data_IF_086175534462
#
_entry.id   IF_086175534462
#
_cell.length_a   1.000
_cell.length_b   1.000
_cell.length_c   1.000
_cell.angle_alpha   90.00
_cell.angle_beta   90.00
_cell.angle_gamma   90.00
#
_symmetry.space_group_name_H-M   'P 1'
#
loop_
_entity.id
_entity.type
_entity.pdbx_description
1 polymer ?
#
# COMPACT_ATOMS: atom_id res chain seq x y z
N UNK A 1 23.10 2.35 8.09
CA UNK A 1 23.77 1.62 9.20
C UNK A 1 23.61 2.98 10.28
N UNK A 2 24.24 3.83 10.04
CA UNK A 2 24.12 5.04 11.07
C UNK A 2 22.47 5.78 10.92
N UNK A 3 22.03 6.03 9.66
CA UNK A 3 20.67 6.04 9.04
C UNK A 3 19.74 5.61 9.96
N UNK A 4 19.53 4.58 9.84
CA UNK A 4 18.64 3.23 10.69
C UNK A 4 18.81 3.14 11.79
N UNK A 5 20.37 3.40 12.41
CA UNK A 5 20.09 3.79 13.88
C UNK A 5 19.61 4.77 14.34
N UNK A 6 19.62 6.16 13.26
CA UNK A 6 18.85 7.41 13.52
C UNK A 6 17.37 7.27 13.93
N UNK A 7 16.57 6.79 12.63
CA UNK A 7 15.31 5.98 12.73
C UNK A 7 15.20 5.12 13.96
N UNK A 8 15.54 4.35 14.49
CA UNK A 8 15.42 3.77 15.82
C UNK A 8 15.85 4.66 16.77
N UNK A 9 15.77 5.50 17.16
CA UNK A 9 16.55 6.57 17.78
C UNK A 9 15.37 7.26 17.91
N UNK A 10 14.92 7.64 16.28
CA UNK A 10 13.96 8.61 15.95
C UNK A 10 12.22 8.04 16.55
N UNK A 11 11.87 6.75 16.63
CA UNK A 11 11.42 6.21 16.74
C UNK A 11 11.30 5.84 18.64
N UNK A 12 12.36 5.61 18.99
CA UNK A 12 12.64 5.56 20.81
C UNK A 12 12.46 7.46 21.40
N UNK A 13 12.61 7.97 20.46
CA UNK A 13 12.95 9.62 20.98
C UNK A 13 11.74 10.13 21.57
N UNK A 14 10.00 9.56 21.09
CA UNK A 14 9.35 9.88 21.85
C UNK A 14 9.22 9.42 23.15
N UNK A 15 9.29 8.08 23.04
CA UNK A 15 9.47 7.45 24.26
C UNK A 15 9.92 7.83 25.71
N UNK A 16 11.31 8.61 24.97
CA UNK A 16 12.57 9.09 26.23
C UNK A 16 11.76 10.42 26.66
N UNK A 17 11.36 11.72 26.03
CA UNK A 17 10.80 12.98 25.93
C UNK A 17 9.50 12.76 26.19
N UNK A 18 8.48 11.98 26.69
CA UNK A 18 7.27 11.26 27.12
C UNK A 18 7.42 11.49 28.49
N UNK A 19 8.39 11.54 28.97
CA UNK A 19 9.00 11.17 30.63
C UNK A 19 9.15 12.99 30.97
N UNK A 20 9.05 13.56 30.38
CA UNK A 20 9.05 15.37 30.64
C UNK A 20 7.87 16.38 30.44
N UNK A 21 7.21 15.63 29.93
CA UNK A 21 5.81 16.22 29.29
C UNK A 21 4.75 15.95 29.16
N UNK A 22 3.40 15.89 30.09
CA UNK A 22 2.48 15.59 29.62
C UNK A 22 1.73 15.37 28.21
N UNK A 23 1.59 15.79 27.21
CA UNK A 23 1.24 16.19 25.82
C UNK A 23 2.61 15.17 24.81
N UNK A 24 2.60 13.77 24.85
CA UNK A 24 3.04 13.50 23.78
C UNK A 24 2.33 13.54 22.39
N UNK A 25 3.27 13.89 21.63
CA UNK A 25 2.72 13.93 20.02
C UNK A 25 2.29 12.01 20.11
N UNK A 26 1.19 11.71 18.66
CA UNK A 26 1.30 10.48 18.23
C UNK A 26 3.20 9.96 17.85
N UNK A 27 3.45 8.96 17.99
CA UNK A 27 4.99 8.02 16.85
C UNK A 27 4.49 8.67 15.77
N UNK A 28 3.66 8.60 15.12
CA UNK A 28 3.32 8.69 13.86
C UNK A 28 3.68 9.85 13.05
N UNK A 29 3.32 10.58 14.01
CA UNK A 29 3.02 12.32 13.97
C UNK A 29 4.77 12.66 13.83
N UNK A 30 5.53 12.30 14.46
CA UNK A 30 7.22 12.62 14.86
C UNK A 30 7.90 11.91 13.24
N UNK A 31 8.10 10.77 13.02
CA UNK A 31 8.64 10.71 11.50
C UNK A 31 8.02 11.59 9.95
N UNK A 32 6.55 12.38 10.43
CA UNK A 32 5.69 12.70 9.11
C UNK A 32 6.01 14.13 9.03
N UNK A 33 6.26 14.74 10.47
CA UNK A 33 6.65 16.37 10.70
C UNK A 33 7.81 16.46 10.58
N UNK A 34 9.06 15.82 10.98
CA UNK A 34 10.46 16.48 10.71
C UNK A 34 11.40 15.52 9.75
N UNK A 35 10.92 16.94 8.65
CA UNK A 35 11.63 16.99 6.77
C UNK A 35 13.26 16.11 7.40
N UNK A 36 14.40 15.96 8.28
CA UNK A 36 15.49 15.31 8.41
C UNK A 36 15.04 13.77 7.67
N UNK A 37 13.72 13.16 8.04
CA UNK A 37 13.32 11.82 7.69
C UNK A 37 12.86 12.01 6.27
N UNK A 38 12.56 12.78 5.70
CA UNK A 38 11.95 12.72 4.72
C UNK A 38 12.83 11.82 3.22
N UNK A 39 14.30 11.65 3.25
CA UNK A 39 14.89 10.90 2.96
C UNK A 39 14.47 8.90 2.92
N UNK A 40 14.04 9.05 3.82
CA UNK A 40 13.43 7.72 4.26
C UNK A 40 11.81 7.96 3.93
N UNK A 41 11.59 8.66 3.11
CA UNK A 41 9.87 8.65 2.93
C UNK A 41 9.48 9.33 1.33
N UNK A 42 10.87 9.01 0.34
CA UNK A 42 11.10 9.02 -0.70
C UNK A 42 10.28 7.86 -1.35
N UNK A 43 8.87 7.73 -1.55
CA UNK A 43 8.31 6.41 -2.44
C UNK A 43 8.91 6.10 -3.94
N UNK A 44 9.58 7.32 -4.18
CA UNK A 44 9.70 7.12 -5.91
C UNK A 44 10.92 5.80 -6.27
N UNK A 45 11.54 5.82 -5.69
CA UNK A 45 12.97 4.58 -5.88
C UNK A 45 12.30 3.08 -5.82
N UNK A 46 11.18 3.52 -5.04
CA UNK A 46 10.46 2.14 -4.72
C UNK A 46 9.65 2.02 -5.86
N UNK A 47 7.96 2.93 -6.26
CA UNK A 47 7.35 2.74 -6.79
C UNK A 47 7.68 2.62 -8.09
N UNK A 48 8.84 3.09 -8.92
CA UNK A 48 9.56 3.24 -10.22
C UNK A 48 10.19 1.95 -10.57
N UNK A 49 10.67 0.96 -9.88
CA UNK A 49 11.16 -0.05 -9.78
C UNK A 49 10.25 -1.14 -10.09
N UNK A 50 11.26 -2.06 -11.42
CA UNK A 50 10.21 -2.93 -12.21
C UNK A 50 10.13 -4.47 -11.41
N UNK A 51 10.28 -4.35 -10.39
CA UNK A 51 9.84 -4.89 -9.45
C UNK A 51 8.74 -5.78 -8.60
N UNK A 52 8.67 -6.99 -9.29
CA UNK A 52 6.88 -7.44 -8.62
C UNK A 52 6.97 -7.14 -7.14
N UNK A 53 5.76 -6.41 -6.99
CA UNK A 53 5.58 -5.76 -5.43
C UNK A 53 3.90 -6.78 -5.00
N UNK A 54 4.74 -7.26 -3.67
CA UNK A 54 3.54 -7.82 -2.50
C UNK A 54 2.95 -6.92 -1.82
N UNK A 55 1.18 -6.71 -1.94
CA UNK A 55 0.99 -6.43 -0.26
C UNK A 55 0.96 -7.45 0.68
N UNK A 56 1.50 -7.05 1.90
CA UNK A 56 1.79 -8.14 3.17
C UNK A 56 0.61 -7.59 4.19
N UNK A 57 0.63 -6.12 4.15
CA UNK A 57 0.13 -5.94 5.28
C UNK A 57 -1.07 -4.91 4.88
N UNK A 58 -2.64 -5.42 5.49
CA UNK A 58 -3.36 -4.26 5.03
C UNK A 58 -4.46 -4.04 6.32
N UNK A 59 -5.18 -2.61 6.15
CA UNK A 59 -5.95 -2.55 7.48
C UNK A 59 -7.30 -3.45 8.02
N UNK A 60 -7.30 -3.85 8.59
CA UNK A 60 -8.41 -4.80 9.35
C UNK A 60 -9.57 -4.05 8.53
N UNK A 61 -10.47 -4.68 7.61
CA UNK A 61 -11.23 -4.76 6.87
C UNK A 61 -12.40 -5.34 6.75
N UNK A 62 -13.55 -5.62 6.94
CA UNK A 62 -14.29 -6.85 6.49
C UNK A 62 -14.88 -6.98 5.30
N UNK A 63 -14.88 -5.49 4.60
CA UNK A 63 -14.87 -5.67 3.18
C UNK A 63 -13.73 -6.40 1.93
N UNK A 64 -12.88 -6.85 3.14
CA UNK A 64 -11.89 -7.50 2.59
C UNK A 64 -11.00 -8.44 3.50
N UNK A 65 -11.59 -9.45 3.85
CA UNK A 65 -12.08 -10.66 4.72
C UNK A 65 -11.39 -11.91 3.15
N UNK A 66 -12.31 -10.82 1.84
CA UNK A 66 -12.34 -12.21 0.74
C UNK A 66 -11.20 -12.16 -0.48
N UNK A 67 -10.17 -11.15 0.10
CA UNK A 67 -9.45 -10.83 -0.86
C UNK A 67 -7.69 -11.42 -0.33
N UNK A 68 -7.01 -12.14 -1.43
CA UNK A 68 -6.00 -12.76 -1.10
C UNK A 68 -5.29 -12.23 -2.20
N UNK A 69 -3.90 -12.86 -2.51
CA UNK A 69 -2.56 -12.66 -2.95
C UNK A 69 -2.85 -11.29 -4.07
N UNK A 70 -2.77 -10.24 -3.05
CA UNK A 70 -2.56 -8.57 -3.52
C UNK A 70 -1.19 -8.37 -4.09
N UNK A 71 -1.12 -8.20 -5.85
CA UNK A 71 0.13 -7.94 -6.53
C UNK A 71 0.04 -6.66 -7.12
N UNK A 72 0.90 -6.06 -7.64
CA UNK A 72 1.19 -4.99 -8.07
C UNK A 72 2.49 -5.03 -9.22
N UNK A 73 2.71 -5.24 -10.60
CA UNK A 73 3.30 -5.29 -11.69
C UNK A 73 3.40 -3.73 -12.44
N UNK A 74 4.60 -3.56 -12.50
CA UNK A 74 5.06 -2.43 -13.72
C UNK A 74 4.50 -2.61 -14.85
N UNK A 75 3.78 -1.87 -15.41
CA UNK A 75 3.30 -1.19 -17.35
C UNK A 75 4.18 -0.42 -17.56
N UNK A 76 4.57 0.84 -17.20
CA UNK A 76 5.06 1.78 -17.41
C UNK A 76 5.93 2.63 -16.67
N UNK A 77 6.84 2.83 -16.73
CA UNK A 77 7.71 3.68 -16.43
C UNK A 77 8.98 4.88 -17.14
N UNK A 78 8.15 6.10 -17.88
CA UNK A 78 9.06 6.96 -18.25
C UNK A 78 9.08 8.11 -17.27
N UNK A 79 10.49 8.60 -17.55
CA UNK A 79 10.82 10.04 -16.73
C UNK A 79 9.71 10.78 -17.00
N UNK A 80 9.08 11.06 -17.93
CA UNK A 80 7.81 12.15 -18.18
C UNK A 80 6.55 11.82 -18.07
N UNK A 81 6.16 10.53 -17.92
CA UNK A 81 4.63 10.14 -17.18
C UNK A 81 4.58 10.10 -15.93
N UNK A 82 3.47 9.40 -15.47
CA UNK A 82 2.99 8.77 -14.38
C UNK A 82 3.59 7.59 -14.39
N UNK A 83 3.78 6.71 -12.94
CA UNK A 83 3.82 5.15 -13.23
C UNK A 83 3.08 4.99 -13.24
N UNK A 84 2.95 3.75 -14.41
CA UNK A 84 1.46 2.92 -14.44
C UNK A 84 1.71 1.30 -14.34
N UNK A 85 1.09 1.07 -13.17
CA UNK A 85 0.85 -0.32 -12.68
C UNK A 85 -0.05 -1.27 -12.63
N UNK A 86 0.05 -2.46 -13.26
CA UNK A 86 -1.59 -3.53 -12.47
C UNK A 86 -1.51 -4.06 -11.32
N UNK A 87 -2.35 -3.44 -10.62
CA UNK A 87 -2.90 -4.36 -9.41
C UNK A 87 -3.87 -5.29 -9.71
N UNK A 88 -3.33 -6.30 -9.27
CA UNK A 88 -4.32 -7.70 -9.01
C UNK A 88 -4.52 -8.22 -8.07
N UNK A 89 -5.45 -9.30 -7.63
CA UNK A 89 -6.18 -9.61 -6.61
C UNK A 89 -6.62 -10.60 -6.52
N UNK A 90 -6.69 -11.79 -5.91
CA UNK A 90 -7.77 -12.86 -6.31
C UNK A 90 -9.05 -12.74 -4.82
N UNK A 91 -9.98 -13.14 -5.55
CA UNK A 91 -11.42 -12.89 -5.15
C UNK A 91 -11.67 -14.46 -4.82
N UNK A 92 -11.65 -14.81 -3.29
CA UNK A 92 -12.13 -16.42 -2.55
C UNK A 92 -13.48 -15.97 -2.32
N UNK A 93 -14.47 -15.18 -2.63
CA UNK A 93 -15.73 -15.38 -1.96
C UNK A 93 -16.61 -16.20 -3.33
N UNK A 94 -15.96 -16.64 -4.99
CA UNK A 94 -16.18 -17.26 -5.73
C UNK A 94 -15.90 -18.54 -5.83
N UNK A 95 -16.40 -19.23 -6.58
CA UNK A 95 -15.44 -20.68 -6.91
C UNK A 95 -16.05 -20.97 -8.54
N UNK A 96 -15.17 -21.02 -9.18
CA UNK A 96 -13.91 -21.25 -8.52
C UNK A 96 -13.19 -19.32 -8.51
N UNK A 97 -12.10 -19.58 -7.51
CA UNK A 97 -11.33 -18.64 -7.88
C UNK A 97 -11.18 -17.54 -8.33
N UNK A 98 -11.44 -16.29 -8.55
CA UNK A 98 -11.69 -15.05 -10.04
C UNK A 98 -9.98 -14.47 -9.64
N UNK A 99 -9.51 -14.09 -10.29
CA UNK A 99 -8.33 -12.87 -10.31
C UNK A 99 -8.74 -11.85 -10.92
N UNK A 100 -9.51 -10.77 -10.38
CA UNK A 100 -8.75 -9.69 -10.69
C UNK A 100 -8.20 -8.38 -10.88
N UNK A 101 -8.41 -7.52 -11.29
CA UNK A 101 -7.05 -6.24 -12.11
C UNK A 101 -7.63 -5.39 -12.32
N UNK A 102 -6.82 -3.83 -11.92
CA UNK A 102 -7.14 -3.23 -12.50
C UNK A 102 -5.51 -2.24 -12.58
N UNK A 103 -5.76 -1.22 -13.74
CA UNK A 103 -4.50 -0.79 -14.07
C UNK A 103 -4.28 0.66 -13.74
N UNK A 104 -3.51 1.09 -12.36
CA UNK A 104 -3.70 2.25 -11.69
C UNK A 104 -2.72 3.22 -12.30
N UNK A 105 -2.53 4.67 -12.51
CA UNK A 105 -1.68 5.53 -12.75
C UNK A 105 -1.26 6.42 -11.52
N UNK A 106 0.19 6.21 -11.41
CA UNK A 106 1.01 7.04 -9.82
C UNK A 106 1.43 8.19 -9.87
N UNK A 107 1.06 9.82 -9.63
CA UNK A 107 1.40 10.40 -9.93
C UNK A 107 2.32 11.19 -8.52
N UNK A 108 3.25 12.51 -8.58
CA UNK A 108 3.29 12.77 -7.65
C UNK A 108 2.60 13.69 -7.25
N UNK A 109 2.47 14.15 -6.17
CA UNK A 109 1.68 15.10 -5.24
C UNK A 109 2.30 16.56 -5.64
N UNK A 110 1.66 17.63 -6.25
CA UNK A 110 2.16 18.65 -6.23
C UNK A 110 2.68 19.41 -5.15
N UNK A 111 2.54 19.01 -4.15
CA UNK A 111 3.49 19.80 -2.85
C UNK A 111 4.11 19.16 -2.01
N UNK A 112 4.30 17.72 -1.75
CA UNK A 112 5.21 17.13 -0.73
C UNK A 112 6.34 16.18 -1.85
N UNK A 113 7.36 15.56 -1.65
CA UNK A 113 8.09 14.35 -2.70
C UNK A 113 7.59 13.16 -1.76
N UNK A 114 7.16 13.30 -0.10
CA UNK A 114 6.84 11.88 0.29
C UNK A 114 5.16 11.88 0.18
N UNK A 115 4.85 12.45 -0.73
CA UNK A 115 2.99 12.07 -0.68
C UNK A 115 2.64 11.61 -2.67
N UNK A 116 1.95 10.90 -2.84
CA UNK A 116 1.47 10.74 -4.42
C UNK A 116 0.66 10.56 -4.01
N UNK A 117 -0.36 10.48 -5.55
CA UNK A 117 -1.66 10.30 -5.73
C UNK A 117 -1.79 8.88 -6.92
N UNK A 118 -2.85 8.30 -6.29
CA UNK A 118 -2.92 6.42 -7.17
C UNK A 118 -4.37 7.07 -8.11
N UNK A 119 -4.25 7.31 -8.99
CA UNK A 119 -5.79 7.32 -10.04
C UNK A 119 -6.27 6.32 -10.54
N UNK A 120 -7.01 5.86 -10.45
CA UNK A 120 -8.07 4.68 -11.17
C UNK A 120 -9.68 5.14 -11.31
N UNK A 121 -9.27 5.13 -12.77
CA UNK A 121 -11.00 5.41 -13.48
C UNK A 121 -11.17 7.22 -12.92
N UNK A 122 -10.79 7.94 -13.20
CA UNK A 122 -10.91 9.20 -12.74
C UNK A 122 -10.97 9.65 -11.40
N UNK A 123 -10.78 8.69 -10.70
CA UNK A 123 -10.78 8.93 -8.83
C UNK A 123 -9.22 9.10 -8.56
N UNK A 124 -9.12 9.76 -7.64
CA UNK A 124 -7.68 9.83 -7.02
C UNK A 124 -7.59 9.82 -5.67
N UNK A 125 -6.77 9.08 -5.79
CA UNK A 125 -6.46 8.39 -3.80
C UNK A 125 -5.55 8.66 -3.23
N UNK A 126 -5.07 9.66 -2.30
CA UNK A 126 -3.63 10.38 -1.92
C UNK A 126 -3.66 9.16 -1.39
N UNK A 127 -1.94 9.00 -0.67
CA UNK A 127 -0.99 8.28 0.09
C UNK A 127 0.36 9.38 0.98
N UNK A 128 -0.20 9.05 1.76
CA UNK A 128 1.54 9.46 2.63
C UNK A 128 2.25 8.70 2.97
N UNK A 129 4.15 8.56 2.59
CA UNK A 129 4.64 8.08 2.64
C UNK A 129 5.10 7.87 4.09
N UNK A 130 4.83 6.91 4.80
CA UNK A 130 5.77 6.70 6.08
C UNK A 130 6.76 5.95 6.63
N UNK A 131 7.46 4.91 5.82
CA UNK A 131 8.83 4.59 5.31
C UNK A 131 8.65 3.99 3.69
N UNK A 132 10.04 4.45 3.22
CA UNK A 132 9.95 3.31 2.12
C UNK A 132 11.68 3.15 2.11
N UNK A 133 12.30 1.96 1.56
CA UNK A 133 13.41 1.74 1.49
C UNK A 133 13.67 0.80 -0.03
N UNK A 134 14.83 0.20 -0.59
CA UNK A 134 15.03 -0.79 -1.51
C UNK A 134 14.08 -2.30 -1.32
N UNK A 135 13.07 -2.17 -0.38
CA UNK A 135 12.74 -3.37 -0.02
C UNK A 135 11.30 -3.37 0.15
N UNK A 136 11.05 -2.52 0.94
CA UNK A 136 9.66 -2.60 1.37
C UNK A 136 8.67 -0.22 1.68
N UNK A 137 7.34 -0.38 1.50
CA UNK A 137 7.04 1.07 1.25
C UNK A 137 5.57 0.77 2.21
N UNK A 138 5.81 1.77 3.19
CA UNK A 138 4.73 1.79 4.08
C UNK A 138 4.17 2.91 4.33
N UNK A 139 2.19 3.01 3.46
CA UNK A 139 1.81 4.13 3.11
C UNK A 139 0.74 4.31 4.25
N UNK A 140 0.65 5.39 4.50
CA UNK A 140 -1.18 5.89 4.90
C UNK A 140 -1.90 6.24 4.04
N UNK A 141 -3.30 6.28 3.71
CA UNK A 141 -4.63 6.33 2.87
C UNK A 141 -4.95 7.54 3.49
N UNK A 142 -4.93 8.98 2.66
CA UNK A 142 -5.30 9.90 3.07
C UNK A 142 -6.97 10.56 2.56
N UNK A 143 -7.31 11.03 3.56
CA UNK A 143 -8.52 11.04 4.04
C UNK A 143 -9.95 11.76 2.53
N UNK A 144 -8.95 11.43 1.40
CA UNK A 144 -10.19 12.51 0.52
C UNK A 144 -11.40 11.51 -0.17
N UNK A 145 -10.95 9.82 0.40
CA UNK A 145 -12.80 9.23 -0.29
C UNK A 145 -13.20 7.89 0.50
N UNK A 146 -12.53 7.51 1.63
CA UNK A 146 -12.93 6.21 1.75
C UNK A 146 -13.57 6.38 3.05
N UNK A 147 -13.32 7.42 3.86
CA UNK A 147 -13.99 7.17 5.53
C UNK A 147 -12.50 5.95 6.56
N UNK A 148 -11.59 5.91 5.59
CA UNK A 148 -10.17 5.18 6.05
C UNK A 148 -9.14 5.82 7.27
N UNK A 149 -9.52 6.44 7.69
CA UNK A 149 -8.41 7.83 8.58
C UNK A 149 -7.34 6.97 9.05
N UNK A 150 -6.27 6.89 9.25
CA UNK A 150 -4.92 6.13 9.57
C UNK A 150 -5.03 4.60 9.17
N UNK A 151 -5.60 4.33 8.32
CA UNK A 151 -5.11 2.95 7.36
C UNK A 151 -4.50 2.87 6.52
N UNK A 152 -3.14 2.09 7.17
CA UNK A 152 -1.73 1.76 6.60
C UNK A 152 -1.76 0.69 5.39
N UNK A 153 -0.67 0.91 4.56
CA UNK A 153 -0.60 -0.59 4.14
C UNK A 153 1.05 -1.10 3.69
N UNK A 154 1.30 -2.08 4.18
CA UNK A 154 3.02 -2.24 3.77
C UNK A 154 3.28 -3.28 2.18
N UNK A 155 3.54 -2.37 1.58
CA UNK A 155 4.60 -2.96 0.74
C UNK A 155 5.28 -3.70 0.42
N UNK A 156 5.81 -4.64 -0.52
CA UNK A 156 7.05 -5.78 -0.51
C UNK A 156 7.39 -5.89 -1.40
N UNK A 157 9.10 -6.06 -2.17
CA UNK A 157 9.09 -6.29 -3.40
C UNK A 157 9.45 -8.22 -3.36
N UNK A 158 8.53 -8.94 -4.54
CA UNK A 158 8.85 -10.31 -4.27
C UNK A 158 10.14 -10.89 -3.91
N UNK A 159 11.32 -10.13 -3.96
CA UNK A 159 12.72 -11.20 -3.74
C UNK A 159 13.27 -11.17 -2.19
N UNK A 160 11.85 -10.11 -1.71
CA UNK A 160 12.26 -10.08 -0.14
C UNK A 160 11.23 -11.21 0.68
N UNK A 161 10.20 -11.57 0.18
CA UNK A 161 9.46 -12.08 0.48
C UNK A 161 9.65 -13.32 1.56
N UNK A 162 11.06 -14.04 1.26
CA UNK A 162 11.55 -15.21 1.97
C UNK A 162 12.65 -14.97 3.19
N UNK A 163 12.89 -13.49 3.02
CA UNK A 163 13.69 -13.30 4.01
C UNK A 163 12.73 -12.45 5.03
N UNK A 164 12.85 -12.57 6.29
CA UNK A 164 12.14 -11.58 7.64
C UNK A 164 12.47 -10.89 7.33
N UNK A 165 11.18 -9.37 6.57
CA UNK A 165 11.21 -8.04 6.86
C UNK A 165 11.31 -7.85 7.74
N UNK A 166 11.92 -7.76 8.96
CA UNK A 166 11.60 -7.65 10.18
C UNK A 166 11.80 -5.94 10.56
N UNK A 167 12.28 -5.26 10.26
CA UNK A 167 12.75 -3.82 9.96
C UNK A 167 11.32 -3.19 9.04
N UNK A 168 10.84 -3.56 8.24
CA UNK A 168 9.80 -3.56 8.01
C UNK A 168 8.17 -4.16 8.40
N UNK A 169 8.17 -4.66 8.78
CA UNK A 169 7.42 -5.07 9.81
C UNK A 169 7.28 -4.04 11.29
N UNK A 170 8.03 -4.49 11.39
CA UNK A 170 8.20 -3.33 13.10
C UNK A 170 7.84 -2.11 13.04
N UNK A 171 8.80 -1.00 11.62
CA UNK A 171 8.42 -0.03 11.52
C UNK A 171 7.31 0.01 11.40
N UNK A 172 6.25 -1.03 10.16
CA UNK A 172 4.91 -0.98 10.18
C UNK A 172 3.62 -0.82 11.67
N UNK A 173 4.47 -1.57 12.63
CA UNK A 173 3.74 -1.96 13.77
C UNK A 173 3.79 -0.54 15.26
N UNK A 174 5.01 -0.26 14.72
CA UNK A 174 5.41 0.95 15.73
C UNK A 174 4.21 2.13 14.87
N UNK A 175 4.20 2.67 13.51
CA UNK A 175 3.62 4.11 13.23
C UNK A 175 2.32 3.62 12.58
N UNK A 176 1.78 2.59 12.89
CA UNK A 176 0.54 2.60 11.67
C UNK A 176 -0.69 1.59 12.65
N UNK A 177 -0.57 1.32 14.13
CA UNK A 177 -1.59 1.41 15.18
C UNK A 177 -1.28 0.23 15.30
N UNK A 178 -0.67 -0.97 15.06
CA UNK A 178 -0.69 -2.05 15.79
C UNK A 178 -1.72 -3.30 15.03
N UNK A 179 -2.63 -3.18 13.76
CA UNK A 179 -3.92 -3.58 13.58
C UNK A 179 -3.79 -3.32 12.35
N UNK A 180 -3.96 -4.77 11.54
CA UNK A 180 -3.40 -5.53 10.61
C UNK A 180 -3.64 -6.60 10.17
N UNK A 181 -4.27 -6.75 9.00
CA UNK A 181 -4.14 -8.29 8.26
C UNK A 181 -2.82 -8.33 7.69
N UNK A 182 -2.52 -9.85 7.95
CA UNK A 182 -1.05 -10.41 7.34
C UNK A 182 -2.02 -11.15 5.74
N UNK A 183 -2.20 -10.54 4.75
CA UNK A 183 -2.18 -11.52 3.56
C UNK A 183 -1.36 -12.84 3.30
N UNK A 184 -0.04 -12.50 4.12
CA UNK A 184 1.17 -14.08 3.98
C UNK A 184 1.11 -13.94 2.64
N UNK A 185 1.64 -13.42 1.84
CA UNK A 185 1.95 -13.22 -0.19
C UNK A 185 3.08 -14.16 0.03
N UNK A 186 2.70 -14.83 -0.68
CA UNK A 186 3.76 -16.19 -1.39
C UNK A 186 3.63 -16.06 -3.11
N UNK A 187 5.13 -16.16 -3.29
CA UNK A 187 5.72 -16.08 -4.37
C UNK A 187 4.63 -16.83 -5.78
N UNK A 188 4.41 -16.36 -6.52
CA UNK A 188 3.71 -16.86 -7.67
C UNK A 188 1.89 -17.74 -6.81
N UNK A 189 1.61 -17.15 -5.99
CA UNK A 189 0.19 -17.12 -5.63
C UNK A 189 -1.15 -16.92 -6.23
N UNK A 190 -0.44 -16.20 -7.64
CA UNK A 190 -1.09 -15.70 -8.66
C UNK A 190 -1.70 -16.82 -9.47
N UNK A 191 -0.84 -18.20 -9.35
CA UNK A 191 -0.42 -18.98 -10.69
C UNK A 191 -1.81 -19.74 -10.66
N UNK A 192 -2.14 -20.65 -11.74
CA UNK A 192 -3.68 -21.06 -12.00
C UNK A 192 -4.74 -20.97 -11.00
N UNK A 193 -4.55 -19.26 -10.76
CA UNK A 193 -6.27 -18.72 -10.65
C UNK A 193 -6.67 -18.78 -12.51
N UNK A 194 -8.06 -18.30 -12.44
CA UNK A 194 -9.03 -18.16 -13.52
C UNK A 194 -8.73 -16.75 -13.89
N UNK A 195 -8.86 -15.74 -14.70
CA UNK A 195 -8.76 -14.57 -14.64
C UNK A 195 -10.61 -14.67 -14.92
N UNK A 196 -10.65 -12.95 -14.29
CA UNK A 196 -12.25 -12.52 -14.73
C UNK A 196 -12.29 -12.46 -16.06
N UNK A 197 -13.26 -12.83 -16.86
CA UNK A 197 -14.06 -12.53 -17.89
C UNK A 197 -14.23 -11.21 -18.05
N UNK A 198 -13.94 -10.18 -18.56
CA UNK A 198 -14.25 -8.75 -18.80
C UNK A 198 -14.50 -8.27 -20.25
N UNK A 199 -15.56 -9.81 -20.68
CA UNK A 199 -16.16 -9.69 -22.01
C UNK A 199 -17.50 -10.07 -21.46
N UNK A 200 -17.84 -10.51 -20.95
CA UNK A 200 -19.64 -10.55 -20.13
C UNK A 200 -20.13 -9.08 -20.45
N UNK A 201 -20.48 -8.55 -21.53
CA UNK A 201 -21.46 -7.51 -21.47
C UNK A 201 -23.10 -8.26 -20.71
N UNK A 202 -23.29 -7.46 -19.69
CA UNK A 202 -24.83 -7.43 -19.16
C UNK A 202 -25.83 -7.19 -19.93
N UNK A 203 -25.95 -8.34 -21.02
CA UNK A 203 -27.32 -8.67 -21.41
C UNK A 203 -28.24 -8.04 -20.71
N UNK A 204 -28.61 -7.18 -20.00
CA UNK A 204 -30.08 -6.66 -19.31
C UNK A 204 -31.23 -7.55 -20.02
N UNK A 205 -32.06 -8.26 -19.78
CA UNK A 205 -33.07 -9.07 -20.25
C UNK A 205 -34.70 -8.03 -19.74
N UNK A 206 -34.40 -7.38 -20.41
CA UNK A 206 -35.99 -6.51 -20.38
C UNK A 206 -37.17 -7.42 -20.58
N UNK A 207 -37.45 -8.21 -19.88
CA UNK A 207 -38.57 -8.91 -20.09
C UNK A 207 -40.01 -8.31 -19.42
N UNK A 208 -40.44 -7.56 -20.14
CA UNK A 208 -41.83 -7.04 -19.59
C UNK A 208 -42.79 -7.39 -20.42
N UNK A 209 -43.65 -8.24 -19.67
CA UNK A 209 -45.12 -9.08 -20.00
C UNK A 209 -45.97 -7.94 -20.56
N UNK A 210 -46.96 -8.33 -21.69
CA UNK A 210 -47.69 -7.70 -22.36
C UNK A 210 -49.29 -7.55 -21.63
N UNK A 211 -49.81 -6.28 -21.33
CA UNK A 211 -51.18 -6.33 -20.86
C UNK A 211 -52.05 -5.48 -22.09
#
# INVERSE_FOLDING_TARGET
MKTFFSLMIAALYPFVKCSQECSCPPLQDVLVDDANFNIFRDPWPFLRSADRLYLKYIPLLKKLEDIICVISDLIRNDSSSPVERNVSWTDISTTPYIRKHVNVEIQEARKSKTEFSVIKDEVSYDFETVYADSKCLIVKISRTYTGLERACLLWVKEKYLKNPLRHCSFLYFVFCNWQADDLNPTEGCDKNVKEADTNLKTTGGDNKPPR
#
